data_IF_228535150845
#
_entry.id   IF_228535150845
#
_cell.length_a   1.000
_cell.length_b   1.000
_cell.length_c   1.000
_cell.angle_alpha   90.00
_cell.angle_beta   90.00
_cell.angle_gamma   90.00
#
_symmetry.space_group_name_H-M   'P 1'
#
loop_
_entity.id
_entity.type
_entity.pdbx_description
1 polymer ?
#
# COMPACT_ATOMS: atom_id res chain seq x y z
N UNK A 1 47.18 -46.67 -55.78
CA UNK A 1 48.14 -46.79 -54.26
C UNK A 1 47.67 -46.49 -53.20
N UNK A 2 47.88 -47.04 -51.77
CA UNK A 2 47.49 -46.85 -50.43
C UNK A 2 47.06 -45.76 -49.83
N UNK A 3 46.21 -45.78 -49.55
CA UNK A 3 45.84 -44.98 -47.67
C UNK A 3 44.01 -44.89 -47.84
N UNK A 4 43.61 -45.39 -46.91
CA UNK A 4 43.48 -45.61 -45.10
C UNK A 4 43.38 -44.26 -44.71
N UNK A 5 41.98 -44.14 -43.91
CA UNK A 5 42.25 -43.65 -42.68
C UNK A 5 41.06 -43.72 -41.96
N UNK A 6 40.92 -43.99 -40.37
CA UNK A 6 40.33 -43.83 -39.28
C UNK A 6 38.92 -43.83 -39.32
N UNK A 7 37.92 -44.61 -38.72
CA UNK A 7 36.86 -43.90 -37.83
C UNK A 7 36.87 -43.75 -36.36
N UNK A 8 36.27 -42.67 -36.05
CA UNK A 8 36.15 -42.34 -34.64
C UNK A 8 35.07 -43.11 -33.61
N UNK A 9 35.54 -43.72 -32.42
CA UNK A 9 34.97 -44.52 -31.42
C UNK A 9 34.15 -43.50 -30.68
N UNK A 10 33.16 -43.17 -30.45
CA UNK A 10 33.01 -42.24 -29.26
C UNK A 10 32.21 -42.76 -27.85
N UNK A 11 33.54 -42.05 -27.19
CA UNK A 11 33.34 -42.58 -25.88
C UNK A 11 31.87 -41.95 -25.06
N UNK A 12 31.28 -42.78 -24.47
CA UNK A 12 29.84 -42.31 -23.58
C UNK A 12 30.16 -42.29 -22.17
N UNK A 13 30.22 -40.71 -21.75
CA UNK A 13 30.48 -40.46 -20.30
C UNK A 13 29.01 -40.34 -19.59
N UNK A 14 29.39 -41.26 -18.75
CA UNK A 14 27.83 -41.15 -17.61
C UNK A 14 27.47 -40.01 -16.93
N UNK A 15 26.82 -39.05 -17.46
CA UNK A 15 26.70 -37.41 -16.44
C UNK A 15 25.97 -38.11 -15.22
N UNK A 16 26.59 -38.34 -13.98
CA UNK A 16 25.62 -38.57 -12.70
C UNK A 16 25.02 -37.49 -11.70
N UNK A 17 24.37 -37.11 -12.44
CA UNK A 17 23.12 -35.96 -11.93
C UNK A 17 22.81 -35.84 -10.55
N UNK A 18 23.39 -36.02 -9.85
CA UNK A 18 22.86 -35.88 -8.51
C UNK A 18 22.05 -34.72 -7.58
N UNK A 19 20.42 -35.45 -8.07
CA UNK A 19 19.51 -34.34 -7.67
C UNK A 19 19.38 -34.29 -5.81
N UNK A 20 19.80 -32.82 -5.55
CA UNK A 20 19.38 -32.61 -4.30
C UNK A 20 18.06 -32.01 -4.26
N UNK A 21 17.44 -33.18 -3.14
CA UNK A 21 15.63 -32.43 -2.66
C UNK A 21 15.54 -31.76 -2.03
N UNK A 22 15.38 -30.51 -2.13
CA UNK A 22 15.65 -29.69 -1.14
C UNK A 22 14.17 -29.72 -0.22
N UNK A 23 13.74 -29.90 0.54
CA UNK A 23 12.89 -30.11 1.32
C UNK A 23 12.20 -29.20 2.05
N UNK A 24 11.36 -28.29 1.34
CA UNK A 24 11.05 -26.76 1.94
C UNK A 24 10.12 -27.30 3.10
N UNK A 25 10.46 -26.93 4.62
CA UNK A 25 9.15 -27.09 5.83
C UNK A 25 8.28 -26.13 5.52
N UNK A 26 7.12 -26.11 5.65
CA UNK A 26 6.49 -25.23 5.90
C UNK A 26 6.18 -24.20 6.91
N UNK A 27 6.70 -23.05 6.68
CA UNK A 27 6.98 -22.54 8.23
C UNK A 27 5.46 -21.88 8.63
N UNK A 28 5.00 -22.16 9.65
CA UNK A 28 3.70 -21.53 10.26
C UNK A 28 3.61 -20.31 10.02
N UNK A 29 2.74 -19.73 9.41
CA UNK A 29 2.48 -18.53 9.33
C UNK A 29 2.57 -17.88 11.11
N UNK A 30 2.96 -16.37 10.90
CA UNK A 30 3.12 -15.22 11.70
C UNK A 30 1.62 -14.75 12.13
N UNK A 31 1.72 -14.30 13.19
CA UNK A 31 0.17 -13.61 13.52
C UNK A 31 0.74 -12.27 13.32
N UNK A 32 -0.85 -11.84 11.84
CA UNK A 32 -0.45 -10.76 11.56
C UNK A 32 -1.47 -9.79 12.05
N UNK A 33 -0.98 -8.43 12.68
CA UNK A 33 -1.56 -7.58 12.99
C UNK A 33 -1.41 -6.16 12.23
N UNK A 34 -2.79 -5.68 12.15
CA UNK A 34 -3.18 -4.61 11.04
C UNK A 34 -3.68 -3.33 11.02
N UNK A 35 -3.17 -2.63 9.57
CA UNK A 35 -2.87 -1.20 9.50
C UNK A 35 -2.36 -0.83 8.24
N UNK A 36 -2.10 0.02 7.19
CA UNK A 36 -1.40 0.12 6.22
C UNK A 36 -1.45 1.51 5.65
N UNK A 37 -0.28 2.58 5.60
CA UNK A 37 0.59 2.53 4.45
C UNK A 37 1.51 3.48 4.49
N UNK A 38 2.27 3.88 3.08
CA UNK A 38 3.11 3.88 2.34
C UNK A 38 3.70 4.97 1.40
N UNK A 39 5.04 5.48 1.10
CA UNK A 39 5.90 6.80 0.58
C UNK A 39 6.16 7.93 0.41
N UNK A 40 6.61 8.20 -0.52
CA UNK A 40 7.35 8.98 -0.28
C UNK A 40 7.73 10.30 -1.56
N UNK A 41 8.20 11.64 -0.98
CA UNK A 41 9.19 12.14 -1.40
C UNK A 41 9.52 13.41 -1.49
N UNK A 42 11.27 13.85 -1.32
CA UNK A 42 11.90 14.87 -0.41
C UNK A 42 11.30 15.88 -0.88
N UNK A 43 10.77 16.48 0.31
CA UNK A 43 10.73 17.55 0.97
C UNK A 43 11.60 18.04 1.95
N UNK A 44 12.45 19.55 2.05
CA UNK A 44 12.62 19.96 3.15
C UNK A 44 11.39 20.38 4.22
N UNK A 45 11.64 20.11 5.44
CA UNK A 45 10.38 20.25 6.32
C UNK A 45 11.40 21.27 7.34
N UNK A 46 10.90 22.17 7.31
CA UNK A 46 11.05 23.57 7.91
C UNK A 46 11.07 22.89 9.59
N UNK A 47 12.42 23.15 10.08
CA UNK A 47 12.49 22.71 11.61
C UNK A 47 11.54 23.65 12.56
N UNK A 48 10.37 24.38 12.13
CA UNK A 48 10.10 25.34 12.73
C UNK A 48 8.44 24.30 13.10
N UNK A 49 8.40 23.07 12.99
CA UNK A 49 7.07 22.69 13.27
C UNK A 49 6.65 23.01 14.51
N UNK A 50 5.59 23.09 14.68
CA UNK A 50 4.40 23.43 15.96
C UNK A 50 3.89 21.98 16.50
N UNK A 51 3.69 21.71 17.56
CA UNK A 51 3.12 20.86 18.13
C UNK A 51 1.46 20.71 17.56
N UNK A 52 0.75 19.24 16.41
CA UNK A 52 -0.23 19.31 16.33
C UNK A 52 -1.86 19.67 17.66
N UNK A 53 -2.79 20.29 17.25
CA UNK A 53 -3.46 20.79 17.87
C UNK A 53 -4.80 19.57 17.80
N UNK A 54 -4.99 18.92 18.98
CA UNK A 54 -6.13 18.13 19.12
C UNK A 54 -7.45 18.07 19.85
N UNK A 55 -8.54 18.37 18.55
CA UNK A 55 -9.63 18.79 18.91
C UNK A 55 -10.64 17.71 18.16
N UNK A 56 -12.12 17.34 19.12
CA UNK A 56 -12.92 16.29 19.08
C UNK A 56 -12.42 14.71 18.24
N UNK A 57 -11.16 14.33 19.16
CA UNK A 57 -10.16 13.50 18.55
C UNK A 57 -9.27 13.08 17.24
N UNK A 58 -9.03 14.56 16.67
CA UNK A 58 -8.64 14.53 15.30
C UNK A 58 -7.62 15.22 15.93
N UNK A 59 -6.47 15.34 14.85
CA UNK A 59 -5.59 15.98 15.10
C UNK A 59 -5.00 16.82 13.59
N UNK A 60 -5.03 18.14 14.06
CA UNK A 60 -4.64 19.36 13.20
C UNK A 60 -3.39 20.36 13.09
N UNK A 61 -3.08 21.07 12.24
CA UNK A 61 -2.25 21.55 12.04
C UNK A 61 -2.72 22.88 13.47
N UNK A 62 -1.42 23.37 13.87
CA UNK A 62 -1.79 24.33 14.83
C UNK A 62 -2.38 25.83 14.15
N UNK A 63 -2.95 26.82 14.94
CA UNK A 63 -3.83 28.17 13.83
C UNK A 63 -3.20 28.81 13.45
N UNK A 64 -2.10 29.05 13.99
CA UNK A 64 -1.00 29.57 13.69
C UNK A 64 0.38 29.50 12.72
N UNK A 65 -0.10 27.88 12.49
CA UNK A 65 1.33 27.44 11.84
C UNK A 65 1.11 26.95 10.13
N UNK A 66 1.66 26.71 9.58
CA UNK A 66 1.70 26.21 8.13
C UNK A 66 2.46 24.36 8.19
N UNK A 67 2.34 24.08 9.51
CA UNK A 67 3.35 22.81 9.42
C UNK A 67 3.03 22.27 10.91
N UNK A 68 2.34 21.27 11.52
CA UNK A 68 2.58 20.69 12.31
C UNK A 68 2.73 19.60 12.73
N UNK A 69 3.24 18.84 13.42
CA UNK A 69 3.86 16.99 14.02
C UNK A 69 2.92 16.58 15.26
N UNK A 70 2.72 15.44 14.87
CA UNK A 70 1.94 14.84 16.01
C UNK A 70 2.93 13.18 15.59
N UNK A 71 3.21 12.62 16.90
CA UNK A 71 4.11 11.33 17.12
C UNK A 71 3.47 10.75 18.59
N UNK A 72 3.34 9.48 17.94
CA UNK A 72 3.18 8.49 19.19
C UNK A 72 4.11 8.32 20.36
N UNK A 73 3.14 7.28 21.57
CA UNK A 73 4.01 6.95 22.21
C UNK A 73 4.41 5.47 21.42
N UNK A 74 4.71 4.74 22.84
CA UNK A 74 5.20 3.34 22.03
C UNK A 74 4.06 2.48 22.09
N UNK A 75 3.33 2.12 21.07
CA UNK A 75 2.16 1.34 20.79
C UNK A 75 2.40 -0.16 21.20
N UNK A 76 3.21 -0.91 20.40
CA UNK A 76 3.75 -1.95 20.84
C UNK A 76 4.87 -2.16 21.20
N UNK A 77 5.24 -3.31 22.49
CA UNK A 77 7.06 -3.82 22.62
C UNK A 77 6.97 -5.11 22.82
N UNK A 78 6.75 -5.93 22.00
CA UNK A 78 7.48 -7.19 21.78
C UNK A 78 8.84 -7.71 22.14
N UNK A 79 8.82 -8.74 22.81
CA UNK A 79 10.14 -9.32 23.05
C UNK A 79 10.44 -9.70 21.63
N UNK A 80 9.93 -10.11 20.89
CA UNK A 80 11.22 -10.32 19.23
C UNK A 80 11.02 -9.67 18.67
N UNK A 81 12.21 -8.76 17.77
CA UNK A 81 12.13 -7.90 17.04
C UNK A 81 11.28 -7.76 15.98
N UNK A 82 11.01 -6.06 15.65
CA UNK A 82 9.68 -6.08 14.90
C UNK A 82 10.75 -5.96 13.12
N UNK A 83 10.32 -6.77 12.28
CA UNK A 83 10.94 -6.84 11.09
C UNK A 83 10.11 -5.99 9.98
N UNK A 84 9.19 -5.87 9.74
CA UNK A 84 7.51 -5.15 9.34
C UNK A 84 6.42 -4.21 9.59
N UNK A 85 6.84 -3.37 9.39
CA UNK A 85 4.78 -2.86 9.47
C UNK A 85 4.30 -2.44 8.78
N UNK A 86 2.44 -2.06 8.93
CA UNK A 86 1.81 -1.43 7.76
C UNK A 86 1.17 0.11 8.83
N UNK A 87 0.52 0.72 8.06
CA UNK A 87 0.30 2.02 8.98
C UNK A 87 -1.55 2.89 8.13
N UNK A 88 -2.59 2.49 8.88
CA UNK A 88 -3.60 2.49 8.39
C UNK A 88 -4.64 3.61 8.85
N UNK A 89 -4.62 5.30 7.78
CA UNK A 89 -5.13 6.04 8.41
C UNK A 89 -6.57 6.38 7.40
N UNK A 90 -7.49 6.39 8.55
CA UNK A 90 -8.04 7.89 8.17
C UNK A 90 -8.09 9.22 8.46
N UNK A 91 -7.95 10.32 7.10
CA UNK A 91 -8.27 10.97 7.19
C UNK A 91 -8.83 12.12 6.31
N UNK A 92 -9.04 13.24 6.10
CA UNK A 92 -9.53 14.30 5.07
C UNK A 92 -8.32 15.19 5.03
N UNK A 93 -8.09 15.49 3.17
CA UNK A 93 -6.66 15.83 2.88
C UNK A 93 -7.51 17.28 1.97
N UNK A 94 -7.91 18.46 2.13
CA UNK A 94 -8.50 19.80 1.46
C UNK A 94 -7.42 19.49 0.36
N UNK A 95 -7.59 20.22 -0.50
CA UNK A 95 -6.77 21.20 -1.35
C UNK A 95 -5.61 21.96 -0.92
N UNK A 96 -4.20 21.99 -1.67
CA UNK A 96 -3.61 22.47 -1.04
C UNK A 96 -2.96 22.37 0.58
N UNK A 97 -3.52 21.31 1.12
CA UNK A 97 -2.77 20.57 2.20
C UNK A 97 -2.02 19.37 1.71
N UNK A 98 -1.15 18.66 2.85
CA UNK A 98 -0.83 17.33 2.70
C UNK A 98 -0.51 16.39 3.84
N UNK A 99 -0.61 15.26 4.19
CA UNK A 99 -0.06 14.74 5.50
C UNK A 99 0.98 14.09 4.88
N UNK A 100 2.38 13.56 6.05
CA UNK A 100 3.11 12.62 5.54
C UNK A 100 3.83 11.88 6.77
N UNK A 101 3.40 10.62 5.96
CA UNK A 101 3.25 9.76 7.52
C UNK A 101 5.05 9.07 7.83
N UNK A 102 5.08 8.46 8.94
CA UNK A 102 5.85 7.91 9.19
C UNK A 102 6.34 6.85 10.57
N UNK A 103 6.95 5.49 10.57
CA UNK A 103 6.83 4.97 11.10
C UNK A 103 8.50 4.41 11.54
N UNK A 104 8.56 3.89 13.29
CA UNK A 104 9.68 3.61 13.39
C UNK A 104 9.88 2.28 14.27
N UNK A 105 10.39 1.04 14.50
CA UNK A 105 10.68 0.36 15.65
C UNK A 105 11.56 0.26 16.50
N UNK A 106 12.53 1.51 16.52
CA UNK A 106 13.29 1.75 17.42
C UNK A 106 13.00 3.04 18.25
N UNK A 107 11.47 2.88 18.48
CA UNK A 107 11.46 4.14 19.79
C UNK A 107 11.20 5.38 19.01
N UNK A 108 11.45 5.41 18.09
CA UNK A 108 11.86 6.63 17.07
C UNK A 108 12.83 7.38 17.35
N UNK A 109 14.10 6.89 17.47
CA UNK A 109 15.40 6.56 16.94
C UNK A 109 15.37 6.91 15.17
N UNK A 110 14.79 5.91 15.04
CA UNK A 110 15.07 5.93 13.59
C UNK A 110 13.41 6.24 12.96
N UNK A 111 13.01 7.20 11.88
CA UNK A 111 12.01 7.54 10.86
C UNK A 111 12.10 6.65 9.57
N UNK A 112 10.88 6.30 9.37
CA UNK A 112 11.05 5.51 7.54
C UNK A 112 9.38 6.07 7.22
N UNK A 113 9.50 6.64 6.09
CA UNK A 113 8.29 7.75 5.24
C UNK A 113 7.11 6.58 5.01
N UNK A 114 6.12 6.96 5.34
CA UNK A 114 5.11 5.95 4.52
C UNK A 114 3.84 7.31 4.06
N UNK A 115 2.58 6.78 3.36
CA UNK A 115 1.24 6.89 2.87
C UNK A 115 0.64 6.29 2.89
N UNK A 116 -0.42 6.24 3.03
CA UNK A 116 -1.31 4.53 3.44
C UNK A 116 -1.86 3.39 2.26
N UNK A 117 -2.13 2.39 2.76
CA UNK A 117 -2.32 0.80 1.37
C UNK A 117 -1.17 -0.48 2.24
N UNK A 118 0.15 -0.16 1.72
CA UNK A 118 1.18 -1.21 1.91
C UNK A 118 1.71 -2.94 2.58
N UNK A 119 2.97 -2.61 2.39
CA UNK A 119 3.80 -3.26 3.52
C UNK A 119 5.65 -2.81 3.69
N UNK A 120 5.64 -2.36 4.94
CA UNK A 120 7.59 -1.92 5.24
C UNK A 120 8.11 -3.12 5.92
N UNK A 121 9.18 -2.98 5.29
CA UNK A 121 10.46 -4.18 6.10
C UNK A 121 11.28 -3.14 6.46
N UNK A 122 11.73 -2.98 7.94
CA UNK A 122 12.59 -2.23 8.42
C UNK A 122 13.85 -2.83 8.08
N UNK A 123 14.81 -1.68 8.07
CA UNK A 123 16.34 -1.82 7.89
C UNK A 123 17.09 -2.05 9.24
N UNK A 124 16.35 -1.72 10.48
CA UNK A 124 16.86 -1.86 11.86
C UNK A 124 16.34 -2.68 12.64
N UNK A 125 16.96 -3.15 13.80
CA UNK A 125 16.42 -4.36 14.38
C UNK A 125 16.08 -3.43 15.94
N UNK A 126 14.77 -3.58 16.11
CA UNK A 126 14.12 -2.92 17.63
C UNK A 126 12.88 -3.33 17.51
N UNK A 127 12.34 -3.43 18.65
CA UNK A 127 10.78 -3.72 19.19
C UNK A 127 10.05 -2.39 19.50
N UNK A 128 10.44 -1.28 19.77
CA UNK A 128 9.74 -0.33 20.25
C UNK A 128 8.87 0.33 19.07
N UNK A 129 7.64 0.28 18.61
CA UNK A 129 6.83 0.77 17.92
C UNK A 129 6.12 1.58 17.85
N UNK A 130 6.35 2.98 16.73
CA UNK A 130 5.74 4.22 16.72
C UNK A 130 5.45 5.12 15.82
N UNK A 131 4.80 5.72 15.69
CA UNK A 131 3.96 6.38 14.15
C UNK A 131 4.22 8.10 14.46
N UNK A 132 4.99 8.44 13.24
CA UNK A 132 4.50 10.21 13.62
C UNK A 132 3.69 10.54 12.33
N UNK A 133 2.93 11.84 12.17
CA UNK A 133 2.38 12.56 11.01
C UNK A 133 2.89 13.40 10.90
N UNK A 134 3.37 14.30 9.66
CA UNK A 134 3.56 15.92 9.83
C UNK A 134 2.47 16.63 8.87
N UNK A 135 1.24 17.36 9.43
CA UNK A 135 0.52 17.46 9.03
C UNK A 135 0.79 19.15 8.11
N UNK A 136 0.92 19.32 6.98
CA UNK A 136 1.33 20.73 6.37
C UNK A 136 0.10 21.57 5.12
N UNK A 137 -0.12 22.67 5.35
CA UNK A 137 -0.72 23.73 4.27
C UNK A 137 -0.25 24.49 3.45
N UNK A 138 -0.25 25.06 2.12
CA UNK A 138 0.26 26.11 1.60
C UNK A 138 0.36 27.34 2.29
N UNK A 139 -0.97 27.38 3.06
CA UNK A 139 -1.23 28.72 3.37
C UNK A 139 -1.78 28.80 5.05
N UNK A 140 -1.82 29.78 5.89
CA UNK A 140 -2.48 30.10 6.80
C UNK A 140 -4.30 30.24 6.29
N UNK A 141 -4.88 30.47 5.29
CA UNK A 141 -5.96 30.59 4.49
C UNK A 141 -6.55 29.22 4.26
N UNK A 142 -5.68 28.20 3.94
CA UNK A 142 -6.39 27.34 3.55
C UNK A 142 -6.55 26.15 4.51
N UNK A 143 -8.19 25.75 4.91
CA UNK A 143 -8.39 24.58 6.08
C UNK A 143 -7.56 23.76 6.55
N UNK A 144 -7.18 23.53 7.67
CA UNK A 144 -5.78 22.12 8.21
C UNK A 144 -6.78 20.83 7.62
N UNK A 145 -5.90 19.95 6.68
CA UNK A 145 -6.34 18.82 6.56
C UNK A 145 -6.25 17.87 8.31
N UNK A 146 -6.93 16.64 8.54
CA UNK A 146 -7.07 16.35 9.74
C UNK A 146 -7.08 14.77 9.78
N UNK A 147 -6.46 14.28 10.93
CA UNK A 147 -6.47 12.64 10.95
C UNK A 147 -7.33 12.58 11.59
N UNK A 148 -8.13 11.30 11.84
CA UNK A 148 -9.58 11.04 12.23
C UNK A 148 -8.77 9.55 13.02
N UNK A 149 -7.80 8.89 12.40
CA UNK A 149 -8.01 7.50 13.37
C UNK A 149 -6.33 7.01 12.86
N UNK A 150 -6.07 6.04 13.33
CA UNK A 150 -4.93 5.13 12.99
C UNK A 150 -4.85 3.51 13.82
N UNK A 151 -4.74 2.22 13.59
CA UNK A 151 -4.85 0.92 13.91
C UNK A 151 -4.13 -0.19 13.25
N UNK A 152 -2.93 -0.32 14.45
CA UNK A 152 -2.17 -1.20 14.03
C UNK A 152 -1.20 -2.54 14.03
N UNK A 153 -0.21 -2.38 12.76
CA UNK A 153 0.29 -3.74 12.04
C UNK A 153 1.86 -4.18 12.42
N UNK A 154 2.13 -5.03 12.41
CA UNK A 154 3.47 -5.38 12.77
C UNK A 154 3.57 -6.78 12.18
N UNK A 155 4.99 -7.25 12.18
CA UNK A 155 5.25 -8.73 12.14
C UNK A 155 6.64 -8.63 12.67
N UNK A 156 6.65 -9.86 13.27
CA UNK A 156 7.95 -10.11 14.83
C UNK A 156 8.83 -11.03 13.66
N UNK A 157 10.54 -11.28 14.13
CA UNK A 157 10.87 -12.05 13.80
C UNK A 157 10.95 -13.11 14.64
N UNK A 158 11.02 -14.55 14.06
CA UNK A 158 11.39 -15.40 15.21
C UNK A 158 12.24 -16.09 15.51
N UNK A 159 13.38 -15.31 14.90
CA UNK A 159 14.64 -15.63 15.02
C UNK A 159 15.70 -14.47 15.56
N UNK A 160 15.41 -13.48 15.35
CA UNK A 160 16.20 -11.86 16.38
C UNK A 160 15.10 -11.73 17.34
N UNK A 161 16.37 -11.99 18.66
CA UNK A 161 15.84 -11.68 19.66
C UNK A 161 16.50 -10.03 19.28
N UNK A 162 15.88 -8.91 20.51
CA UNK A 162 16.34 -7.93 20.10
C UNK A 162 17.19 -8.28 21.45
N UNK A 163 18.24 -7.80 21.50
CA UNK A 163 19.31 -7.29 22.48
C UNK A 163 19.47 -5.84 23.63
N UNK A 164 18.67 -6.13 24.17
CA UNK A 164 17.78 -5.07 25.41
C UNK A 164 18.75 -4.72 26.05
N UNK A 165 20.80 -4.75 25.64
CA UNK A 165 21.33 -3.91 25.99
C UNK A 165 22.26 -3.02 25.60
N UNK A 166 21.81 -3.13 23.98
CA UNK A 166 22.16 -2.02 23.05
C UNK A 166 21.06 -0.89 23.28
N UNK A 167 21.07 -0.40 24.71
CA UNK A 167 20.38 0.88 25.27
C UNK A 167 21.27 1.93 24.58
N UNK A 168 20.61 2.37 22.95
CA UNK A 168 21.27 3.11 22.27
C UNK A 168 21.04 4.54 23.46
N UNK A 169 21.55 5.16 23.92
CA UNK A 169 21.96 6.43 25.22
C UNK A 169 21.51 7.27 24.07
N UNK A 170 20.38 7.71 23.82
CA UNK A 170 19.97 8.87 23.18
C UNK A 170 20.02 9.93 24.24
N UNK A 171 20.88 10.41 24.05
CA UNK A 171 21.47 11.96 25.00
C UNK A 171 20.29 13.12 23.83
N UNK A 172 19.10 12.98 25.17
CA UNK A 172 18.34 13.77 24.24
C UNK A 172 18.54 15.34 24.64
N UNK A 173 18.67 15.88 23.91
CA UNK A 173 18.46 17.49 23.46
C UNK A 173 17.67 18.39 23.71
N UNK A 174 17.62 17.75 25.67
CA UNK A 174 17.01 18.67 26.40
C UNK A 174 17.48 20.17 26.88
N UNK A 175 16.95 20.96 26.22
CA UNK A 175 17.05 22.57 26.83
C UNK A 175 16.53 22.59 27.60
N UNK A 176 18.30 23.01 28.81
CA UNK A 176 18.50 23.46 29.99
C UNK A 176 17.47 23.70 30.63
N UNK A 177 16.95 22.87 31.52
CA UNK A 177 16.32 23.07 32.91
C UNK A 177 17.49 22.99 34.00
N UNK A 178 17.97 23.46 34.51
CA UNK A 178 18.90 22.82 35.61
C UNK A 178 18.15 22.73 36.75
N UNK A 179 18.19 21.58 37.42
CA UNK A 179 17.47 20.88 38.58
C UNK A 179 18.46 20.38 38.99
N UNK A 180 18.77 20.46 40.10
CA UNK A 180 19.91 19.45 40.82
C UNK A 180 19.51 18.26 41.48
N UNK A 181 19.78 17.08 41.35
CA UNK A 181 20.19 15.81 42.78
C UNK A 181 21.14 15.24 42.43
N UNK A 182 22.12 15.71 43.44
CA UNK A 182 22.19 14.80 44.65
C UNK A 182 24.06 14.11 44.20
N UNK A 183 23.89 13.96 42.68
CA UNK A 183 25.14 13.02 42.40
C UNK A 183 26.44 13.62 42.37
N UNK A 184 27.50 12.78 42.75
CA UNK A 184 28.76 12.91 43.29
C UNK A 184 29.50 13.85 42.08
N UNK A 185 30.31 14.98 42.67
CA UNK A 185 30.93 15.55 41.58
C UNK A 185 32.01 15.05 41.09
N UNK A 186 32.86 13.87 41.86
CA UNK A 186 33.93 13.52 41.54
C UNK A 186 33.56 12.35 40.20
N UNK A 187 32.33 11.97 40.38
CA UNK A 187 31.92 11.17 38.95
C UNK A 187 32.01 11.62 37.62
N UNK A 188 31.71 13.28 37.89
CA UNK A 188 31.60 14.12 36.63
C UNK A 188 33.67 14.74 36.16
N UNK A 189 33.95 14.29 37.19
CA UNK A 189 35.41 15.18 37.26
C UNK A 189 36.13 14.37 36.70
N UNK A 190 36.15 13.01 37.41
CA UNK A 190 36.52 11.82 36.24
C UNK A 190 36.25 11.24 34.87
N UNK A 191 34.77 11.33 34.40
CA UNK A 191 34.32 11.09 33.06
C UNK A 191 35.31 11.94 32.27
N UNK A 192 35.47 13.41 32.88
CA UNK A 192 35.99 14.66 31.63
C UNK A 192 37.36 14.41 31.54
N UNK A 193 37.77 13.99 32.41
CA UNK A 193 39.50 13.88 32.54
C UNK A 193 39.89 12.42 31.81
N UNK A 194 38.81 11.65 31.52
CA UNK A 194 38.87 10.21 30.87
C UNK A 194 39.12 10.59 29.57
N UNK A 195 38.00 11.82 28.83
CA UNK A 195 38.12 12.29 27.89
C UNK A 195 39.43 12.87 27.37
N UNK A 196 40.44 13.79 28.44
CA UNK A 196 41.48 14.47 27.89
C UNK A 196 42.86 13.57 28.12
N UNK A 197 42.59 11.86 28.33
CA UNK A 197 43.62 10.97 28.74
C UNK A 197 44.30 11.28 29.90
N UNK A 198 43.55 12.05 31.15
CA UNK A 198 44.17 12.11 32.52
C UNK A 198 43.58 10.48 33.26
N UNK A 199 44.32 10.16 33.31
CA UNK A 199 43.23 8.78 34.19
C UNK A 199 43.05 8.73 36.00
N UNK A 200 42.11 9.08 36.39
CA UNK A 200 41.65 9.18 37.29
C UNK A 200 42.46 7.47 38.20
N UNK A 201 43.30 7.40 38.87
CA UNK A 201 43.72 5.90 39.40
C UNK A 201 42.82 6.00 40.93
N UNK A 202 42.04 4.99 40.66
CA UNK A 202 41.11 4.06 41.75
C UNK A 202 41.54 2.77 41.92
N UNK A 203 41.37 2.10 43.24
CA UNK A 203 42.13 0.78 43.48
C UNK A 203 41.25 -0.30 43.24
N UNK A 204 41.71 -1.60 43.07
CA UNK A 204 41.03 -2.72 42.90
C UNK A 204 40.64 -2.88 44.22
N UNK A 205 39.33 -4.01 44.23
CA UNK A 205 38.86 -4.68 45.13
C UNK A 205 38.33 -5.66 44.60
N UNK A 206 38.54 -6.82 45.21
CA UNK A 206 38.32 -8.43 44.34
C UNK A 206 36.58 -9.13 45.03
N UNK A 207 36.37 -9.79 43.83
CA UNK A 207 35.33 -10.70 44.15
C UNK A 207 34.09 -11.15 44.99
N UNK A 208 32.89 -11.46 44.22
CA UNK A 208 32.52 -12.04 44.78
C UNK A 208 31.76 -13.27 43.48
N UNK A 209 31.28 -14.54 44.01
CA UNK A 209 30.87 -15.72 42.84
C UNK A 209 29.80 -16.09 43.26
N UNK A 210 28.43 -16.48 42.69
CA UNK A 210 27.11 -17.06 42.80
C UNK A 210 26.59 -17.56 41.63
N UNK A 211 26.81 -19.06 41.55
CA UNK A 211 26.56 -20.22 40.83
C UNK A 211 24.77 -20.31 40.92
N UNK A 212 24.18 -20.84 40.05
CA UNK A 212 22.86 -21.26 40.35
C UNK A 212 22.71 -22.31 38.71
N UNK A 213 22.95 -23.83 39.02
CA UNK A 213 22.31 -24.56 37.89
C UNK A 213 21.09 -24.83 37.89
N UNK A 214 20.02 -24.76 36.71
CA UNK A 214 19.07 -25.78 36.42
C UNK A 214 18.94 -26.79 35.16
N UNK A 215 18.74 -27.75 35.31
CA UNK A 215 18.55 -28.89 34.40
C UNK A 215 17.06 -29.22 34.51
N UNK A 216 16.57 -29.83 33.41
CA UNK A 216 15.43 -30.43 32.92
C UNK A 216 15.86 -30.49 31.29
N UNK A 217 16.05 -32.07 30.78
CA UNK A 217 15.04 -33.49 30.85
C UNK A 217 14.32 -33.37 29.67
N UNK A 218 14.63 -33.59 28.48
CA UNK A 218 13.92 -33.94 27.69
C UNK A 218 13.08 -34.87 27.39
N UNK A 219 12.01 -35.30 26.76
CA UNK A 219 10.89 -36.37 26.59
C UNK A 219 10.55 -36.61 24.96
N UNK A 220 10.52 -37.73 24.82
CA UNK A 220 10.58 -37.87 23.31
C UNK A 220 9.63 -39.34 22.94
N UNK A 221 9.10 -39.75 21.75
CA UNK A 221 8.02 -40.94 21.51
C UNK A 221 6.62 -40.60 21.18
N UNK A 222 5.77 -40.83 19.71
CA UNK A 222 6.26 -41.47 18.81
C UNK A 222 5.45 -40.60 17.55
N UNK A 223 5.92 -41.42 16.14
CA UNK A 223 5.39 -40.83 15.06
C UNK A 223 4.24 -42.21 14.27
N UNK A 224 2.99 -41.61 13.93
CA UNK A 224 1.54 -42.19 13.56
C UNK A 224 1.82 -41.96 12.23
N UNK A 225 1.62 -43.54 11.03
CA UNK A 225 1.36 -43.23 9.67
C UNK A 225 0.25 -43.22 9.11
N UNK A 226 -0.36 -42.39 7.68
CA UNK A 226 -1.52 -42.71 7.45
C UNK A 226 -1.47 -42.65 6.01
N UNK A 227 -1.76 -43.64 5.00
CA UNK A 227 -1.58 -43.80 3.75
C UNK A 227 -2.30 -42.65 2.24
N UNK A 228 -1.84 -42.69 1.80
CA UNK A 228 -1.43 -42.76 0.16
C UNK A 228 -3.21 -43.06 0.12
N UNK A 229 -3.68 -42.04 -0.99
CA UNK A 229 -4.36 -42.41 -2.38
C UNK A 229 -4.27 -41.35 -3.37
N UNK A 230 -3.66 -41.79 -3.98
CA UNK A 230 -3.39 -40.88 -5.71
C UNK A 230 -4.68 -41.99 -7.34
N UNK A 231 -5.27 -40.47 -6.99
CA UNK A 231 -5.98 -40.69 -8.59
C UNK A 231 -5.40 -40.14 -10.19
N UNK A 232 -4.34 -40.92 -10.80
CA UNK A 232 -3.90 -40.42 -12.13
C UNK A 232 -5.07 -40.93 -13.16
N UNK A 233 -5.94 -40.66 -13.65
CA UNK A 233 -6.82 -40.87 -14.75
C UNK A 233 -6.38 -40.06 -15.94
N UNK A 234 -5.21 -40.73 -17.07
CA UNK A 234 -4.60 -40.43 -18.13
C UNK A 234 -6.13 -40.39 -19.48
N UNK A 235 -6.20 -39.41 -19.89
CA UNK A 235 -7.67 -39.08 -20.71
C UNK A 235 -6.23 -39.00 -22.08
N UNK A 236 -5.35 -39.16 -23.21
CA UNK A 236 -5.35 -39.01 -24.33
C UNK A 236 -6.09 -39.00 -25.51
N UNK A 237 -6.22 -38.22 -26.28
CA UNK A 237 -7.17 -37.63 -27.15
C UNK A 237 -6.80 -36.66 -27.66
N UNK A 238 -5.69 -36.94 -29.61
CA UNK A 238 -5.65 -36.07 -30.33
C UNK A 238 -6.50 -36.15 -31.29
N UNK A 239 -7.38 -34.77 -30.95
CA UNK A 239 -8.07 -34.21 -32.17
C UNK A 239 -7.73 -32.74 -32.27
N UNK A 240 -6.90 -32.55 -33.55
CA UNK A 240 -6.81 -31.34 -34.15
C UNK A 240 -8.10 -30.54 -34.63
N UNK A 241 -8.18 -29.90 -33.80
CA UNK A 241 -9.68 -29.13 -34.62
C UNK A 241 -9.07 -27.35 -34.44
N UNK A 242 -9.41 -26.36 -34.83
CA UNK A 242 -9.37 -24.97 -34.41
C UNK A 242 -10.41 -24.72 -33.58
N UNK A 243 -10.18 -25.27 -32.51
CA UNK A 243 -11.08 -24.98 -30.99
C UNK A 243 -10.47 -23.29 -31.05
N UNK A 244 -11.77 -22.63 -31.34
CA UNK A 244 -11.92 -21.16 -31.06
C UNK A 244 -12.43 -21.64 -28.73
N UNK A 245 -10.91 -21.32 -27.82
CA UNK A 245 -11.53 -21.31 -26.92
C UNK A 245 -12.18 -19.74 -26.48
N UNK A 246 -13.62 -20.15 -27.00
CA UNK A 246 -14.59 -20.05 -26.20
C UNK A 246 -14.22 -20.04 -24.49
N UNK A 247 -13.99 -19.25 -23.96
CA UNK A 247 -14.18 -19.83 -22.56
C UNK A 247 -15.48 -19.70 -22.14
N UNK A 248 -16.16 -20.81 -22.20
CA UNK A 248 -17.79 -21.03 -21.75
C UNK A 248 -17.01 -20.43 -20.05
N UNK A 249 -17.72 -19.70 -19.42
CA UNK A 249 -17.95 -19.25 -18.14
C UNK A 249 -18.91 -20.62 -17.92
N UNK A 250 -18.57 -21.40 -16.89
CA UNK A 250 -19.47 -22.28 -16.44
C UNK A 250 -20.74 -21.93 -16.61
N UNK A 251 -21.65 -23.04 -16.76
CA UNK A 251 -22.88 -22.69 -16.91
C UNK A 251 -23.62 -22.29 -15.51
N UNK A 252 -24.46 -21.64 -15.33
CA UNK A 252 -24.56 -20.65 -14.06
C UNK A 252 -25.58 -21.42 -13.55
N UNK A 253 -25.19 -21.82 -12.58
CA UNK A 253 -25.91 -22.25 -11.41
C UNK A 253 -26.52 -21.35 -10.95
N UNK A 254 -28.33 -21.54 -10.72
CA UNK A 254 -28.60 -20.51 -9.53
C UNK A 254 -28.22 -20.92 -8.21
N UNK A 255 -27.87 -19.72 -7.92
CA UNK A 255 -26.98 -19.88 -6.23
C UNK A 255 -25.76 -19.82 -6.37
N UNK A 256 -24.60 -19.72 -7.49
CA UNK A 256 -23.25 -19.68 -7.62
C UNK A 256 -23.15 -18.79 -8.70
N UNK A 257 -23.16 -17.34 -8.67
CA UNK A 257 -22.28 -16.35 -9.34
C UNK A 257 -21.09 -16.41 -9.15
N UNK A 258 -20.63 -17.64 -10.50
CA UNK A 258 -19.41 -17.73 -10.11
C UNK A 258 -18.38 -16.61 -10.76
N UNK A 259 -17.71 -15.91 -9.63
CA UNK A 259 -16.87 -14.22 -9.52
C UNK A 259 -15.78 -15.30 -10.93
N UNK A 260 -15.72 -14.38 -11.92
CA UNK A 260 -14.35 -14.58 -12.69
C UNK A 260 -13.53 -13.70 -12.33
N UNK A 261 -12.52 -13.95 -11.65
CA UNK A 261 -11.45 -13.32 -10.98
C UNK A 261 -10.60 -13.97 -11.88
N UNK A 262 -9.43 -13.13 -12.69
CA UNK A 262 -8.48 -13.20 -13.37
C UNK A 262 -7.22 -12.50 -12.98
N UNK A 263 -6.03 -12.84 -13.53
CA UNK A 263 -5.02 -11.72 -13.33
C UNK A 263 -3.93 -12.23 -15.01
N UNK A 264 -3.23 -11.55 -15.19
CA UNK A 264 -2.40 -12.31 -16.22
C UNK A 264 -1.30 -12.10 -15.52
N UNK A 265 -0.59 -13.22 -16.00
CA UNK A 265 0.72 -14.30 -15.69
C UNK A 265 2.14 -13.43 -15.47
N UNK A 266 2.51 -13.03 -14.06
CA UNK A 266 3.55 -12.01 -13.54
C UNK A 266 3.23 -10.54 -13.57
N UNK A 267 1.77 -10.45 -13.65
CA UNK A 267 1.24 -8.95 -13.24
C UNK A 267 0.43 -9.03 -12.30
N UNK A 268 0.87 -7.99 -11.15
CA UNK A 268 -0.04 -8.17 -9.62
C UNK A 268 -1.73 -7.32 -9.84
N UNK A 269 -2.12 -7.00 -11.44
CA UNK A 269 -3.22 -6.68 -11.42
C UNK A 269 -4.55 -7.57 -11.29
N UNK A 270 -5.06 -7.25 -10.36
CA UNK A 270 -6.54 -8.65 -10.34
C UNK A 270 -7.67 -7.88 -11.03
N UNK A 271 -8.46 -8.42 -11.90
CA UNK A 271 -9.73 -8.26 -12.64
C UNK A 271 -11.05 -8.88 -11.98
N UNK A 272 -12.09 -8.51 -12.19
CA UNK A 272 -13.29 -9.31 -12.09
C UNK A 272 -14.06 -9.34 -13.37
N UNK A 273 -14.14 -10.12 -14.02
CA UNK A 273 -15.08 -10.52 -15.06
C UNK A 273 -16.33 -10.60 -14.92
N UNK A 274 -17.27 -9.01 -14.93
CA UNK A 274 -18.44 -9.18 -14.87
C UNK A 274 -19.39 -8.38 -16.33
N UNK A 275 -20.86 -9.21 -16.70
CA UNK A 275 -21.47 -8.82 -17.50
C UNK A 275 -20.11 -8.60 -19.02
N UNK A 276 -18.93 -9.39 -18.95
CA UNK A 276 -18.73 -9.76 -20.02
C UNK A 276 -17.60 -8.38 -19.69
N UNK A 277 -17.64 -7.88 -19.31
CA UNK A 277 -16.55 -6.51 -19.26
C UNK A 277 -15.07 -6.95 -18.11
N UNK A 278 -14.05 -6.54 -17.62
CA UNK A 278 -13.17 -6.26 -16.82
C UNK A 278 -12.96 -4.65 -15.63
N UNK A 279 -13.32 -5.53 -14.90
CA UNK A 279 -13.39 -4.40 -13.65
C UNK A 279 -11.58 -4.60 -13.10
N UNK A 280 -11.23 -3.01 -12.83
CA UNK A 280 -10.12 -3.53 -12.16
C UNK A 280 -10.08 -3.43 -10.54
N UNK A 281 -9.61 -4.46 -10.06
CA UNK A 281 -9.47 -4.10 -8.68
C UNK A 281 -7.80 -3.33 -8.11
N UNK A 282 -8.42 -2.65 -7.68
CA UNK A 282 -7.20 -1.72 -7.57
C UNK A 282 -6.16 -2.00 -6.58
N UNK A 283 -6.61 -2.55 -5.08
CA UNK A 283 -5.63 -2.93 -4.37
C UNK A 283 -6.40 -4.35 -3.68
N UNK A 284 -5.04 -4.96 -2.72
CA UNK A 284 -5.52 -6.33 -2.01
C UNK A 284 -6.43 -5.88 -1.28
N UNK A 285 -6.44 -4.88 -0.67
CA UNK A 285 -7.35 -4.20 0.74
C UNK A 285 -8.74 -4.24 0.09
N UNK A 286 -9.08 -3.43 -1.22
CA UNK A 286 -10.31 -3.71 -1.65
C UNK A 286 -10.80 -4.92 -2.62
N UNK A 287 -9.71 -6.00 -2.67
CA UNK A 287 -9.81 -6.99 -3.41
C UNK A 287 -10.81 -8.29 -1.54
N UNK A 288 -9.61 -7.63 -0.60
CA UNK A 288 -10.66 -8.90 0.56
C UNK A 288 -11.53 -8.12 1.25
N UNK A 289 -11.90 -7.02 1.16
CA UNK A 289 -13.58 -6.30 0.66
C UNK A 289 -14.73 -6.70 0.74
N UNK A 290 -14.21 -6.81 -0.50
CA UNK A 290 -15.28 -7.89 -1.06
C UNK A 290 -15.46 -9.30 -1.15
N UNK A 291 -14.67 -9.88 -0.02
CA UNK A 291 -14.41 -11.30 0.46
C UNK A 291 -13.86 -12.16 -0.54
N UNK A 292 -12.91 -11.91 -1.47
CA UNK A 292 -12.14 -12.52 -2.38
C UNK A 292 -11.05 -13.15 -1.87
N UNK A 293 -11.04 -14.17 -2.30
CA UNK A 293 -9.64 -15.05 -2.14
C UNK A 293 -8.64 -15.39 -2.93
N UNK A 294 -7.15 -15.56 -3.26
CA UNK A 294 -5.92 -15.91 -4.34
C UNK A 294 -6.51 -17.26 -4.99
N UNK A 295 -7.16 -17.90 -4.11
CA UNK A 295 -7.29 -19.08 -4.81
C UNK A 295 -8.47 -18.97 -5.65
N UNK A 296 -9.39 -18.06 -5.87
CA UNK A 296 -10.31 -17.90 -7.09
C UNK A 296 -9.68 -17.24 -8.03
N UNK A 297 -8.77 -16.52 -8.13
CA UNK A 297 -7.79 -15.56 -9.17
C UNK A 297 -7.10 -16.85 -10.07
N UNK A 298 -7.29 -16.37 -11.63
CA UNK A 298 -7.12 -17.72 -12.35
C UNK A 298 -6.20 -16.43 -13.01
N UNK A 299 -4.55 -17.05 -13.45
CA UNK A 299 -3.78 -17.10 -14.52
C UNK A 299 -4.14 -17.00 -16.22
N UNK A 300 -3.95 -15.89 -16.84
CA UNK A 300 -4.28 -15.76 -18.27
C UNK A 300 -3.51 -14.89 -19.10
N UNK A 301 -3.62 -14.81 -19.86
CA UNK A 301 -2.44 -14.32 -21.06
C UNK A 301 -3.52 -12.77 -21.87
N UNK A 302 -2.58 -12.05 -21.77
CA UNK A 302 -3.07 -10.78 -21.69
C UNK A 302 -3.71 -10.69 -22.86
N UNK A 303 -3.74 -11.08 -24.15
CA UNK A 303 -4.55 -11.79 -25.25
C UNK A 303 -6.07 -12.07 -24.97
N UNK A 304 -6.24 -12.89 -23.96
CA UNK A 304 -7.30 -13.25 -23.24
C UNK A 304 -8.07 -12.05 -22.38
N UNK A 305 -7.47 -11.69 -21.82
CA UNK A 305 -7.81 -10.07 -21.03
C UNK A 305 -8.18 -8.77 -21.95
N UNK A 306 -7.66 -9.07 -23.06
CA UNK A 306 -8.22 -8.06 -23.69
C UNK A 306 -9.13 -8.00 -24.81
N UNK A 307 -9.91 -9.36 -24.81
CA UNK A 307 -11.04 -9.67 -25.25
C UNK A 307 -11.93 -9.04 -24.35
N UNK A 308 -12.40 -8.11 -22.93
CA UNK A 308 -13.08 -8.17 -22.36
C UNK A 308 -13.16 -6.61 -22.67
N UNK A 309 -13.58 -5.63 -22.80
CA UNK A 309 -13.59 -4.40 -22.50
C UNK A 309 -13.62 -3.56 -21.27
N UNK A 310 -13.29 -2.76 -20.86
CA UNK A 310 -12.63 -2.33 -19.31
C UNK A 310 -14.64 -1.87 -19.26
N UNK A 311 -15.00 -1.93 -18.24
CA UNK A 311 -16.10 -1.16 -17.61
C UNK A 311 -15.86 0.54 -17.65
N UNK A 312 -17.41 1.26 -17.86
CA UNK A 312 -17.22 2.51 -18.06
C UNK A 312 -18.25 2.84 -16.85
N UNK A 313 -18.98 2.70 -16.24
CA UNK A 313 -20.01 3.21 -15.31
C UNK A 313 -20.30 2.21 -14.24
N UNK A 314 -19.99 2.70 -13.19
CA UNK A 314 -20.20 2.13 -11.45
C UNK A 314 -21.54 2.81 -10.65
N UNK A 315 -21.88 2.52 -9.58
CA UNK A 315 -22.59 2.83 -8.63
C UNK A 315 -22.04 2.22 -7.78
N UNK A 316 -22.27 3.04 -6.29
CA UNK A 316 -21.74 2.76 -5.04
C UNK A 316 -22.94 1.57 -4.21
N UNK A 317 -22.18 0.52 -3.48
CA UNK A 317 -23.45 -0.24 -2.50
C UNK A 317 -24.16 1.13 -1.75
N UNK A 318 -25.67 0.89 -2.09
CA UNK A 318 -26.44 1.52 -1.22
C UNK A 318 -26.86 2.69 -1.51
N UNK A 319 -26.20 3.62 -2.47
CA UNK A 319 -26.08 4.91 -3.48
C UNK A 319 -26.80 4.80 -4.80
N UNK A 320 -27.97 3.70 -5.03
CA UNK A 320 -28.62 2.91 -6.63
C UNK A 320 -28.73 4.46 -7.01
N UNK A 321 -28.93 5.71 -6.99
CA UNK A 321 -29.28 7.03 -7.14
C UNK A 321 -28.13 7.95 -7.95
N UNK A 322 -26.79 7.46 -8.29
CA UNK A 322 -25.79 8.47 -8.22
C UNK A 322 -25.12 6.86 -9.26
N UNK A 323 -25.15 7.37 -10.53
CA UNK A 323 -24.36 6.86 -11.70
C UNK A 323 -23.02 7.53 -11.73
N UNK A 324 -22.08 6.89 -12.13
CA UNK A 324 -20.47 7.49 -11.64
C UNK A 324 -20.36 6.69 -13.23
N UNK A 325 -19.38 7.71 -13.94
CA UNK A 325 -18.49 7.64 -15.22
C UNK A 325 -16.99 6.90 -14.95
N UNK A 326 -16.21 6.04 -15.43
CA UNK A 326 -15.29 5.63 -14.79
C UNK A 326 -14.01 5.98 -16.01
N UNK A 327 -13.38 7.00 -16.14
CA UNK A 327 -12.35 7.44 -17.03
C UNK A 327 -11.54 6.52 -17.76
N UNK A 328 -10.90 6.99 -19.04
CA UNK A 328 -9.33 6.51 -19.44
C UNK A 328 -8.45 6.69 -18.47
N UNK A 329 -8.34 7.66 -17.91
CA UNK A 329 -7.19 8.33 -16.79
C UNK A 329 -7.47 7.40 -15.19
N UNK A 330 -8.48 6.35 -15.21
CA UNK A 330 -8.71 6.11 -13.51
C UNK A 330 -9.44 6.89 -12.90
N UNK A 331 -9.94 8.32 -13.27
CA UNK A 331 -10.94 8.62 -12.33
C UNK A 331 -12.78 8.42 -12.51
N UNK A 332 -12.97 9.20 -11.38
CA UNK A 332 -14.36 8.54 -11.64
C UNK A 332 -15.46 10.27 -11.65
N UNK A 333 -16.26 10.65 -12.27
CA UNK A 333 -17.25 11.32 -12.12
C UNK A 333 -18.82 11.36 -12.43
N UNK A 334 -19.39 11.79 -11.66
CA UNK A 334 -20.87 11.98 -11.50
C UNK A 334 -21.43 11.96 -13.03
N UNK A 335 -22.20 11.33 -13.48
CA UNK A 335 -23.29 10.97 -14.45
C UNK A 335 -24.45 12.44 -13.89
N UNK A 336 -25.10 13.44 -14.59
CA UNK A 336 -25.67 13.99 -14.07
C UNK A 336 -26.94 13.82 -14.55
N UNK A 337 -27.44 13.52 -15.41
CA UNK A 337 -29.07 13.18 -15.59
C UNK A 337 -29.19 11.69 -15.94
N UNK A 338 -30.25 10.71 -16.70
CA UNK A 338 -30.40 9.66 -17.08
C UNK A 338 -30.33 10.14 -18.80
N UNK A 339 -30.30 11.71 -19.22
CA UNK A 339 -30.21 12.23 -20.86
C UNK A 339 -29.32 11.79 -21.60
N UNK A 340 -28.14 12.57 -19.86
CA UNK A 340 -26.83 12.28 -20.15
C UNK A 340 -26.14 11.05 -20.01
N UNK A 341 -26.64 9.96 -19.99
CA UNK A 341 -26.07 8.28 -19.28
C UNK A 341 -26.87 7.93 -21.12
N UNK A 342 -28.00 8.27 -21.24
CA UNK A 342 -28.22 7.53 -22.58
C UNK A 342 -27.84 8.14 -23.60
N UNK A 343 -27.05 9.61 -23.70
CA UNK A 343 -26.13 9.73 -24.33
C UNK A 343 -24.95 9.45 -24.78
N UNK A 344 -24.61 8.26 -24.50
CA UNK A 344 -23.40 7.55 -24.62
C UNK A 344 -23.67 6.49 -25.12
N UNK A 345 -25.36 5.82 -25.07
CA UNK A 345 -25.69 4.61 -25.98
C UNK A 345 -25.51 3.47 -24.62
N UNK A 346 -24.82 3.80 -23.45
CA UNK A 346 -25.11 3.14 -22.34
C UNK A 346 -25.92 2.46 -22.44
N UNK A 347 -26.25 1.54 -21.20
CA UNK A 347 -27.11 0.59 -20.85
C UNK A 347 -27.23 0.43 -19.10
N UNK A 348 -28.34 0.57 -18.26
CA UNK A 348 -28.55 -0.46 -17.14
C UNK A 348 -27.78 -1.27 -16.35
N UNK A 349 -27.86 -2.34 -17.30
CA UNK A 349 -27.04 -3.73 -17.46
C UNK A 349 -25.60 -3.22 -17.64
N UNK A 350 -24.82 -2.32 -17.96
CA UNK A 350 -23.50 -1.83 -18.13
C UNK A 350 -23.21 -1.39 -16.70
N UNK A 351 -23.92 -1.18 -15.65
CA UNK A 351 -23.38 -0.93 -14.44
C UNK A 351 -22.80 -1.82 -13.65
N UNK A 352 -22.08 -2.08 -12.87
CA UNK A 352 -21.14 -2.44 -11.99
C UNK A 352 -21.63 -1.92 -10.72
N UNK A 353 -21.34 -2.53 -9.53
CA UNK A 353 -21.65 -2.24 -8.09
C UNK A 353 -20.72 -2.41 -7.35
N UNK A 354 -20.38 -1.32 -6.89
CA UNK A 354 -18.74 -1.51 -5.99
C UNK A 354 -18.61 -0.89 -4.67
N UNK A 355 -18.10 -1.66 -3.83
CA UNK A 355 -17.89 -1.04 -2.42
C UNK A 355 -18.10 0.57 -2.14
N UNK A 356 -18.30 1.24 -0.83
CA UNK A 356 -17.77 2.59 -0.76
C UNK A 356 -16.12 2.89 -0.73
N UNK A 357 -15.27 1.61 -0.34
CA UNK A 357 -13.81 2.03 -0.15
C UNK A 357 -13.44 1.53 -1.23
N UNK A 358 -13.78 1.05 -2.63
CA UNK A 358 -13.00 1.22 -3.75
C UNK A 358 -13.38 2.45 -4.69
N UNK A 359 -14.65 2.89 -3.68
CA UNK A 359 -15.62 4.29 -4.95
C UNK A 359 -14.40 5.55 -4.21
N UNK A 360 -14.37 5.18 -3.14
CA UNK A 360 -13.22 6.51 -2.18
C UNK A 360 -11.65 6.34 -2.97
N UNK A 361 -10.93 5.45 -3.42
CA UNK A 361 -9.86 4.72 -3.74
C UNK A 361 -9.61 5.92 -5.28
N UNK A 362 -11.03 6.33 -6.04
CA UNK A 362 -10.64 6.62 -7.58
C UNK A 362 -10.64 8.07 -7.26
N UNK A 363 -9.88 8.99 -7.71
CA UNK A 363 -10.06 10.76 -7.58
C UNK A 363 -10.78 10.75 -8.56
N UNK A 364 -11.57 12.12 -8.24
CA UNK A 364 -12.81 12.22 -8.72
C UNK A 364 -12.21 13.58 -10.15
N UNK A 365 -12.40 12.62 -11.30
CA UNK A 365 -12.43 14.31 -12.10
C UNK A 365 -13.35 15.16 -12.52
N UNK A 366 -11.95 16.40 -12.33
CA UNK A 366 -12.42 17.85 -12.66
C UNK A 366 -12.60 18.46 -14.05
N UNK A 367 -12.00 18.18 -14.80
CA UNK A 367 -11.47 18.41 -15.72
C UNK A 367 -11.87 18.05 -17.27
N UNK A 368 -12.58 18.46 -17.86
CA UNK A 368 -13.27 17.57 -19.13
C UNK A 368 -13.33 18.72 -20.35
N UNK A 369 -13.14 18.52 -21.87
CA UNK A 369 -13.06 18.68 -22.76
C UNK A 369 -14.37 18.22 -23.54
N UNK A 370 -14.47 18.91 -24.92
CA UNK A 370 -16.03 18.31 -25.70
C UNK A 370 -15.22 17.32 -26.84
N UNK A 371 -15.63 16.50 -27.05
CA UNK A 371 -15.21 15.28 -27.96
C UNK A 371 -15.63 15.70 -29.49
N UNK A 372 -16.80 16.10 -29.93
CA UNK A 372 -17.11 16.53 -31.11
C UNK A 372 -17.85 17.96 -30.95
N UNK A 373 -17.04 19.01 -31.76
CA UNK A 373 -16.57 19.11 -32.64
C UNK A 373 -14.72 19.38 -31.87
N UNK A 374 -13.60 18.55 -32.47
CA UNK A 374 -12.44 18.43 -31.85
C UNK A 374 -11.76 19.89 -31.23
N UNK A 375 -12.19 20.58 -30.45
CA UNK A 375 -11.86 21.33 -29.65
C UNK A 375 -11.47 21.23 -28.03
N UNK A 376 -10.77 21.22 -28.14
CA UNK A 376 -9.56 21.23 -27.09
C UNK A 376 -9.58 22.19 -25.71
N UNK A 377 -10.53 22.80 -25.76
CA UNK A 377 -11.32 23.49 -24.39
C UNK A 377 -11.89 23.39 -23.40
N UNK A 378 -10.62 23.34 -22.45
CA UNK A 378 -10.44 22.40 -21.24
C UNK A 378 -11.97 23.13 -19.99
N UNK A 379 -12.84 22.55 -19.76
CA UNK A 379 -14.07 23.59 -18.73
C UNK A 379 -13.55 22.30 -17.55
N UNK A 380 -13.30 23.08 -16.64
CA UNK A 380 -13.54 22.17 -14.98
C UNK A 380 -14.68 22.58 -14.45
N UNK A 381 -15.18 21.13 -14.01
CA UNK A 381 -16.68 20.87 -13.54
C UNK A 381 -16.52 21.12 -11.89
N UNK A 382 -17.64 22.08 -11.20
CA UNK A 382 -17.31 22.38 -9.92
C UNK A 382 -18.58 21.87 -9.36
N UNK A 383 -18.34 21.05 -8.35
CA UNK A 383 -19.84 20.29 -7.75
C UNK A 383 -20.86 20.05 -8.89
N UNK A 384 -20.64 19.29 -9.93
CA UNK A 384 -21.32 18.54 -10.41
C UNK A 384 -22.22 18.75 -11.08
N UNK A 385 -22.23 20.42 -10.99
CA UNK A 385 -23.13 21.13 -12.03
C UNK A 385 -23.31 22.58 -12.48
N UNK A 386 -21.62 23.05 -12.54
CA UNK A 386 -20.94 24.39 -12.75
C UNK A 386 -19.80 23.65 -13.70
N UNK A 387 -19.76 24.81 -14.76
CA UNK A 387 -18.33 24.36 -15.86
C UNK A 387 -18.31 25.96 -15.33
N UNK A 388 -16.83 25.75 -15.56
CA UNK A 388 -15.30 27.35 -15.99
C UNK A 388 -14.67 26.77 -16.96
N UNK A 389 -14.67 27.63 -18.03
CA UNK A 389 -13.36 27.50 -18.94
C UNK A 389 -12.30 27.96 -18.43
N UNK A 390 -11.49 27.03 -19.03
CA UNK A 390 -9.86 27.10 -18.45
C UNK A 390 -9.33 27.75 -19.73
N UNK A 391 -8.46 28.93 -19.75
CA UNK A 391 -7.55 29.13 -20.95
C UNK A 391 -6.54 28.47 -20.76
N UNK A 392 -5.96 28.00 -21.72
CA UNK A 392 -4.72 27.46 -22.50
C UNK A 392 -3.40 27.49 -21.48
N UNK A 393 -3.22 28.87 -21.21
CA UNK A 393 -2.16 29.23 -20.17
C UNK A 393 -3.06 28.99 -18.46
N UNK A 394 -3.98 29.05 -18.42
CA UNK A 394 -4.52 28.43 -17.09
C UNK A 394 -4.14 26.78 -16.51
N UNK A 395 -4.70 26.14 -17.65
CA UNK A 395 -4.81 25.05 -17.94
C UNK A 395 -2.78 24.75 -17.57
N UNK A 396 -1.53 25.22 -18.36
CA UNK A 396 -0.65 25.21 -18.20
C UNK A 396 -0.05 25.34 -16.90
N UNK A 397 -0.39 26.35 -16.46
CA UNK A 397 -0.36 26.85 -14.66
C UNK A 397 -0.16 25.86 -13.98
N UNK A 398 -1.84 25.42 -13.98
CA UNK A 398 -2.15 24.35 -13.06
C UNK A 398 -1.58 23.44 -12.91
N UNK A 399 -0.70 23.26 -13.93
CA UNK A 399 -0.31 21.62 -14.51
C UNK A 399 -1.29 20.72 -14.34
N UNK A 400 -2.39 20.77 -15.67
CA UNK A 400 -3.26 19.43 -15.49
C UNK A 400 -2.37 19.13 -16.52
N UNK A 401 -2.56 17.32 -16.05
CA UNK A 401 -1.96 16.51 -17.34
C UNK A 401 -3.04 16.01 -18.28
N UNK A 402 -2.62 15.65 -19.49
CA UNK A 402 -3.95 15.29 -20.06
C UNK A 402 -4.67 13.75 -19.72
N UNK A 403 -4.16 13.30 -19.08
CA UNK A 403 -4.86 11.91 -18.24
C UNK A 403 -5.86 12.16 -17.30
N UNK A 404 -5.71 13.83 -16.67
CA UNK A 404 -6.83 14.35 -15.81
C UNK A 404 -8.39 14.98 -16.41
N UNK A 405 -7.99 15.22 -17.58
CA UNK A 405 -9.30 15.75 -18.50
C UNK A 405 -10.11 14.77 -19.34
N UNK A 406 -11.32 14.86 -19.63
CA UNK A 406 -11.76 13.18 -20.13
C UNK A 406 -12.92 14.10 -20.88
N UNK A 407 -12.41 13.34 -22.19
CA UNK A 407 -13.44 13.57 -23.09
C UNK A 407 -15.10 13.10 -22.89
N UNK A 408 -16.31 14.33 -23.24
CA UNK A 408 -17.29 14.57 -23.12
C UNK A 408 -18.24 14.75 -24.26
N UNK A 409 -19.58 14.62 -24.61
CA UNK A 409 -20.25 14.95 -25.44
C UNK A 409 -20.80 15.77 -25.39
N UNK A 410 -21.62 16.52 -26.25
CA UNK A 410 -22.46 17.70 -26.08
C UNK A 410 -23.65 17.85 -24.87
N UNK A 411 -24.23 16.40 -25.04
CA UNK A 411 -25.52 16.51 -24.18
C UNK A 411 -24.82 16.88 -23.09
N UNK A 412 -23.72 16.66 -22.30
CA UNK A 412 -23.39 16.70 -21.02
C UNK A 412 -22.62 18.28 -20.84
N UNK A 413 -21.83 18.13 -21.54
CA UNK A 413 -21.36 19.64 -21.46
C UNK A 413 -22.48 20.95 -21.26
N UNK A 414 -23.38 20.38 -22.23
CA UNK A 414 -24.80 21.31 -21.89
C UNK A 414 -25.70 20.97 -20.61
N UNK A 415 -25.52 20.25 -19.45
CA UNK A 415 -26.46 20.23 -18.62
C UNK A 415 -25.54 21.05 -17.62
N UNK A 416 -24.12 21.59 -17.36
CA UNK A 416 -23.57 22.00 -16.44
C UNK A 416 -23.73 23.70 -16.82
N UNK A 417 -24.14 24.39 -15.74
CA UNK A 417 -24.02 25.84 -15.80
C UNK A 417 -23.16 26.58 -16.24
N UNK A 418 -22.85 27.16 -17.20
CA UNK A 418 -21.48 28.59 -17.27
C UNK A 418 -21.40 28.93 -16.13
N UNK A 419 -20.24 29.34 -15.47
CA UNK A 419 -19.78 30.21 -14.73
C UNK A 419 -18.53 30.98 -15.38
N UNK A 420 -17.86 32.22 -14.51
CA UNK A 420 -16.82 32.85 -15.22
C UNK A 420 -15.87 32.26 -15.56
N UNK A 421 -14.97 32.15 -16.43
CA UNK A 421 -13.56 31.60 -17.22
C UNK A 421 -12.79 31.80 -15.60
N UNK A 422 -11.47 31.14 -16.21
CA UNK A 422 -10.50 31.11 -15.32
C UNK A 422 -9.25 31.34 -16.19
N UNK A 423 -8.76 32.90 -15.83
CA UNK A 423 -7.68 33.88 -16.61
C UNK A 423 -6.77 33.75 -15.19
N UNK A 424 -5.44 33.30 -15.51
CA UNK A 424 -4.33 33.12 -14.92
C UNK A 424 -2.95 33.89 -15.54
#
# INVERSE_FOLDING_TARGET
>A
MTNSIIKPKYLAVPLILATMTLTALPAKADQVFAFSEDLTSNYNLDMGQTGAKISGGRAFTADDSVSSGITSDVIANPSKAIISARLDVSDDIPSNTRIIYYISNNNGQRWMQVNPGYTYSFDSVGNQLRWKAVIAKESLLVGSAYIDSVYLAYTVSDTLAVNSNNTYNNYAYNGSGISNTGDDVNSLVCNVLSLVGLGCGSAQTTNYVGSANYVSSAQTIPAVATTTSSNTSNGSGNNSNLAATIFTAGEKQEGSDSVNLVRVKNQPEIYEIVGGKKHLIPTMDIFYDYGFKLEWVQDITQKQLDKFPRIKLMQVTGDKKKTYYFTEGGMIRLVPDKNVFNSYGDREEDIIIISKKEFNFYPQNQFVFLENPLNRDVFQIIQGNTKRYLTPQAVKRMKIDSEQIAPINQTELATYKTAKPIVL
#
